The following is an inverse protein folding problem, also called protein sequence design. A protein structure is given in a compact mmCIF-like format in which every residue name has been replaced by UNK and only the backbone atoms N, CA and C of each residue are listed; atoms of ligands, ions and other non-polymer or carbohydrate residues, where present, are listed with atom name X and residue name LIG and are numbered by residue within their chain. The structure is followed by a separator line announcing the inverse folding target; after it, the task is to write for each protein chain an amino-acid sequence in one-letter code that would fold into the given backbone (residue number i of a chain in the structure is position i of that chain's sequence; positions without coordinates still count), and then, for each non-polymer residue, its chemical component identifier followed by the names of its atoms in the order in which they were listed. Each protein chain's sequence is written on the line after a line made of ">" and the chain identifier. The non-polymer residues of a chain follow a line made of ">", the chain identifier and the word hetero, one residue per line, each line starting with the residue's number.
data_IF_340122844659
#
_entry.id   IF_340122844659
#
_cell.length_a   1.000
_cell.length_b   1.000
_cell.length_c   1.000
_cell.angle_alpha   90.00
_cell.angle_beta   90.00
_cell.angle_gamma   90.00
#
_symmetry.space_group_name_H-M   'P 1'
#
loop_
_entity.id
_entity.type
_entity.pdbx_description
1 polymer ?
#
# COMPACT_ATOMS: atom_id res chain seq x y z
N UNK A 1 -20.51 -4.91 -54.94
CA UNK A 1 -19.80 -4.14 -54.19
C UNK A 1 -18.83 -5.10 -53.38
N UNK A 2 -17.49 -4.10 -53.41
CA UNK A 2 -16.44 -5.29 -53.62
C UNK A 2 -15.58 -5.75 -51.74
N UNK A 3 -15.43 -6.61 -51.90
CA UNK A 3 -15.41 -7.18 -49.89
C UNK A 3 -14.01 -6.28 -49.20
N UNK A 4 -13.24 -6.08 -50.41
CA UNK A 4 -12.15 -5.39 -50.02
C UNK A 4 -12.08 -4.23 -49.81
N UNK A 5 -12.72 -3.36 -49.62
CA UNK A 5 -13.52 -2.17 -49.48
C UNK A 5 -14.05 -2.30 -47.61
N UNK A 6 -14.27 -3.55 -47.37
CA UNK A 6 -14.67 -3.45 -46.46
C UNK A 6 -13.56 -4.17 -44.83
N UNK A 7 -12.68 -4.59 -45.47
CA UNK A 7 -11.45 -4.69 -44.65
C UNK A 7 -10.49 -3.40 -44.77
N UNK A 8 -10.58 -2.71 -45.39
CA UNK A 8 -9.96 -1.68 -45.64
C UNK A 8 -10.40 -0.68 -44.34
N UNK A 9 -11.89 -0.48 -44.36
CA UNK A 9 -13.13 -0.08 -43.15
C UNK A 9 -12.75 -0.37 -41.78
N UNK A 10 -12.11 -1.88 -41.48
CA UNK A 10 -11.74 -2.84 -40.65
C UNK A 10 -10.23 -2.12 -39.69
N UNK A 11 -9.46 -2.35 -41.05
CA UNK A 11 -7.96 -2.36 -41.00
C UNK A 11 -7.69 -0.28 -40.35
N UNK A 12 -8.64 0.40 -40.57
CA UNK A 12 -8.71 1.76 -40.35
C UNK A 12 -9.04 2.27 -38.97
N UNK A 13 -10.63 1.55 -38.47
CA UNK A 13 -10.58 1.70 -37.08
C UNK A 13 -9.79 0.37 -35.97
N UNK A 14 -9.33 -0.79 -36.70
CA UNK A 14 -8.17 -1.38 -35.87
C UNK A 14 -7.28 -0.21 -35.71
N UNK A 15 -6.61 0.99 -36.14
CA UNK A 15 -5.70 1.66 -35.93
C UNK A 15 -5.59 2.81 -35.22
N UNK A 16 -7.08 3.35 -35.78
CA UNK A 16 -7.23 4.87 -35.26
C UNK A 16 -7.92 4.41 -33.91
N UNK A 17 -8.43 3.14 -33.50
CA UNK A 17 -9.42 3.11 -32.47
C UNK A 17 -8.03 2.86 -31.70
N UNK A 18 -7.39 2.36 -31.43
CA UNK A 18 -6.06 2.35 -30.01
C UNK A 18 -5.04 3.49 -29.82
N UNK A 19 -4.62 4.34 -31.10
CA UNK A 19 -4.19 5.65 -31.13
C UNK A 19 -5.39 6.89 -30.52
N UNK A 20 -6.66 6.83 -30.60
CA UNK A 20 -7.68 7.73 -30.19
C UNK A 20 -7.38 7.44 -28.87
N UNK A 21 -7.91 6.38 -28.36
CA UNK A 21 -7.76 5.48 -26.89
C UNK A 21 -6.23 6.47 -26.02
N UNK A 22 -5.45 6.20 -26.77
CA UNK A 22 -4.15 6.52 -26.44
C UNK A 22 -3.84 7.90 -25.80
N UNK A 23 -4.55 8.25 -27.23
CA UNK A 23 -3.99 9.81 -27.20
C UNK A 23 -5.41 11.03 -26.35
N UNK A 24 -6.30 9.92 -26.21
CA UNK A 24 -7.56 10.52 -24.72
C UNK A 24 -7.11 10.56 -23.65
N UNK A 25 -6.70 8.85 -23.53
CA UNK A 25 -6.57 8.80 -21.81
C UNK A 25 -4.67 9.35 -21.11
N UNK A 26 -4.09 9.00 -22.30
CA UNK A 26 -2.77 9.49 -22.25
C UNK A 26 -2.43 10.95 -22.24
N UNK A 27 -3.41 12.09 -22.16
CA UNK A 27 -3.22 13.33 -21.57
C UNK A 27 -2.23 13.70 -20.71
N UNK A 28 -1.80 14.59 -20.07
CA UNK A 28 -1.17 14.85 -18.67
C UNK A 28 -2.57 15.79 -17.86
N UNK A 29 -3.47 16.07 -18.63
CA UNK A 29 -4.52 16.58 -17.95
C UNK A 29 -5.54 15.97 -17.65
N UNK A 30 -5.77 14.68 -18.74
CA UNK A 30 -6.80 13.42 -17.74
C UNK A 30 -6.34 13.05 -16.86
N UNK A 31 -4.81 12.60 -16.81
CA UNK A 31 -4.06 12.16 -15.27
C UNK A 31 -4.14 13.01 -14.25
N UNK A 32 -3.86 13.92 -14.54
CA UNK A 32 -3.92 15.05 -12.96
C UNK A 32 -5.58 15.18 -12.42
N UNK A 33 -6.92 15.44 -13.41
CA UNK A 33 -8.03 15.23 -13.36
C UNK A 33 -8.44 13.49 -12.52
N UNK A 34 -8.10 12.70 -13.08
CA UNK A 34 -9.09 11.14 -12.65
C UNK A 34 -8.12 10.54 -12.02
N UNK A 35 -6.72 10.53 -11.94
CA UNK A 35 -5.81 9.39 -11.37
C UNK A 35 -4.95 10.40 -9.98
N UNK A 36 -4.97 11.83 -10.27
CA UNK A 36 -4.51 12.24 -9.05
C UNK A 36 -4.95 12.73 -8.01
N UNK A 37 -6.71 12.69 -7.98
CA UNK A 37 -7.38 13.09 -6.78
C UNK A 37 -7.88 11.74 -6.51
N UNK A 38 -7.83 10.66 -6.73
CA UNK A 38 -7.68 9.44 -6.36
C UNK A 38 -6.78 9.45 -5.02
N UNK A 39 -7.14 9.55 -3.60
CA UNK A 39 -6.59 9.10 -3.04
C UNK A 39 -6.49 7.59 -2.42
N UNK A 40 -4.83 6.68 -3.33
CA UNK A 40 -5.46 5.56 -3.35
C UNK A 40 -4.01 5.29 -2.59
N UNK A 41 -2.94 6.40 -2.39
CA UNK A 41 -2.32 6.78 -1.47
C UNK A 41 -2.43 7.27 -0.11
N UNK A 42 -2.35 6.77 1.48
CA UNK A 42 -2.46 7.49 2.30
C UNK A 42 -1.55 8.94 2.06
N UNK A 43 -2.39 9.65 2.52
CA UNK A 43 -1.48 11.11 3.05
C UNK A 43 0.13 11.04 3.71
N UNK A 44 0.97 11.62 3.18
CA UNK A 44 2.06 11.78 3.72
C UNK A 44 2.16 11.81 4.99
N UNK A 45 1.45 12.92 5.76
CA UNK A 45 1.13 12.72 7.05
C UNK A 45 0.68 11.69 8.04
N UNK A 46 0.08 10.76 7.26
CA UNK A 46 -0.20 9.31 8.09
C UNK A 46 1.00 8.35 7.69
N UNK A 47 1.92 8.28 7.18
CA UNK A 47 3.01 7.56 6.59
C UNK A 47 3.87 8.12 8.10
N UNK A 48 4.51 6.90 9.14
CA UNK A 48 5.52 7.11 9.70
C UNK A 48 6.84 7.32 8.86
N UNK A 49 7.03 8.68 9.63
CA UNK A 49 8.44 9.37 8.91
C UNK A 49 9.61 8.32 9.66
N UNK A 50 10.39 8.04 9.07
CA UNK A 50 11.30 7.45 9.67
C UNK A 50 12.53 8.83 9.93
N UNK A 51 12.73 8.43 11.29
CA UNK A 51 13.72 9.38 12.02
C UNK A 51 14.88 9.58 10.94
N UNK A 52 15.63 10.78 10.57
CA UNK A 52 16.79 10.66 10.05
C UNK A 52 18.17 11.38 11.14
N UNK A 53 18.05 11.90 12.10
CA UNK A 53 19.00 12.39 12.94
C UNK A 53 19.50 10.83 13.80
N UNK A 54 20.88 10.67 13.82
CA UNK A 54 21.38 9.50 14.85
C UNK A 54 20.94 9.44 16.13
N UNK A 55 20.58 10.68 16.88
CA UNK A 55 20.08 10.83 18.23
C UNK A 55 18.16 9.91 18.48
N UNK A 56 17.41 11.06 17.41
CA UNK A 56 16.13 10.44 17.21
C UNK A 56 15.93 8.69 16.89
N UNK A 57 16.97 8.33 16.19
CA UNK A 57 16.88 6.36 15.93
C UNK A 57 17.32 5.62 16.81
N UNK A 58 18.35 6.49 18.04
CA UNK A 58 18.83 5.75 19.12
C UNK A 58 17.37 5.93 20.26
N UNK A 59 16.42 6.80 20.51
CA UNK A 59 15.79 7.02 21.24
C UNK A 59 14.52 6.11 20.38
N UNK A 60 14.08 6.02 19.08
CA UNK A 60 13.05 5.46 18.55
C UNK A 60 13.06 3.77 18.99
N UNK A 61 14.47 3.37 18.88
CA UNK A 61 15.04 1.90 19.07
C UNK A 61 15.27 1.38 20.17
N UNK A 62 15.18 2.60 21.25
CA UNK A 62 15.07 2.00 22.89
C UNK A 62 13.09 2.28 23.32
N UNK A 63 12.32 2.89 22.56
CA UNK A 63 11.38 2.54 22.46
C UNK A 63 10.80 1.50 22.21
N UNK A 64 10.85 0.89 20.98
CA UNK A 64 10.82 -0.58 20.60
C UNK A 64 11.27 -1.42 21.11
N UNK A 65 12.32 -1.30 21.45
CA UNK A 65 13.07 -2.38 22.77
C UNK A 65 12.25 -2.20 24.16
N UNK A 66 11.91 -1.44 24.65
CA UNK A 66 10.70 -1.52 25.21
C UNK A 66 9.49 -2.11 25.57
N UNK A 67 8.93 -1.82 24.38
CA UNK A 67 8.03 -1.97 23.76
C UNK A 67 8.04 -3.69 24.21
N UNK A 68 8.75 -4.24 23.47
CA UNK A 68 9.05 -5.44 23.33
C UNK A 68 8.99 -6.27 24.97
N UNK A 69 10.14 -5.55 25.40
CA UNK A 69 10.12 -6.35 26.90
C UNK A 69 9.33 -6.49 27.45
N UNK A 70 8.45 -5.47 27.44
CA UNK A 70 6.93 -5.46 28.23
C UNK A 70 5.96 -6.76 27.78
N UNK A 71 5.82 -6.51 26.32
CA UNK A 71 4.62 -8.10 25.92
C UNK A 71 5.43 -8.81 26.42
N UNK A 72 7.15 -9.48 26.34
CA UNK A 72 7.61 -10.71 26.70
C UNK A 72 7.48 -11.04 27.86
N UNK A 73 7.43 -9.93 28.80
CA UNK A 73 7.48 -10.03 30.11
C UNK A 73 6.09 -10.78 30.95
N UNK A 74 5.03 -9.76 30.30
CA UNK A 74 3.67 -10.02 30.33
C UNK A 74 2.62 -11.15 29.77
N UNK A 75 3.90 -11.81 28.77
CA UNK A 75 3.45 -13.10 27.99
C UNK A 75 4.03 -14.34 29.36
N UNK A 76 5.51 -14.25 29.90
CA UNK A 76 5.93 -15.04 31.05
C UNK A 76 5.17 -14.92 31.98
N UNK A 77 4.19 -13.72 32.80
CA UNK A 77 4.08 -13.56 33.81
C UNK A 77 2.46 -14.08 34.17
N UNK A 78 1.74 -14.15 32.42
CA UNK A 78 1.10 -14.86 32.34
C UNK A 78 0.85 -16.49 32.58
N UNK A 79 1.94 -17.20 31.74
CA UNK A 79 2.16 -18.24 31.77
C UNK A 79 2.65 -19.18 33.23
N UNK A 80 3.33 -18.27 34.17
CA UNK A 80 3.48 -18.60 35.26
C UNK A 80 2.44 -18.33 36.30
N UNK A 81 1.44 -17.73 35.83
CA UNK A 81 -0.14 -17.22 36.73
C UNK A 81 -0.87 -18.68 36.81
N UNK A 82 -1.19 -19.10 34.98
CA UNK A 82 -1.64 -20.07 34.86
C UNK A 82 -1.55 -21.65 34.98
N UNK A 83 0.10 -21.87 35.34
CA UNK A 83 0.30 -22.80 35.65
C UNK A 83 0.52 -22.98 37.02
N UNK A 84 0.44 -22.17 38.10
CA UNK A 84 0.20 -21.77 39.33
C UNK A 84 -1.53 -21.99 39.29
N UNK A 85 -2.57 -21.65 38.98
CA UNK A 85 -3.85 -22.01 38.86
C UNK A 85 -4.16 -23.43 38.88
N UNK A 86 -3.72 -23.71 37.50
CA UNK A 86 -3.55 -25.37 37.11
C UNK A 86 -3.12 -26.51 38.77
N UNK A 87 -2.09 -25.80 38.48
CA UNK A 87 -1.31 -26.96 39.79
C UNK A 87 -2.09 -27.00 41.47
N UNK A 88 -3.07 -25.73 41.22
CA UNK A 88 -4.23 -25.85 42.86
C UNK A 88 -5.67 -26.46 42.46
N UNK A 89 -6.06 -26.54 41.31
CA UNK A 89 -7.08 -27.23 40.61
C UNK A 89 -7.28 -28.74 40.56
N UNK A 90 -6.07 -29.37 40.51
CA UNK A 90 -5.78 -31.02 40.50
C UNK A 90 -5.06 -30.95 41.50
#
# INVERSE_FOLDING_TARGET
>A
MNATNLEILKFGIYVIFPIGIMYYFGSPSFYRKYVKELNFWPPKEKTNCLPINKNDIKNELYRLKTEKYQTKTYGISQEDSCESMFSRAL
#
